data_IF_967863274210
#
_entry.id   IF_967863274210
#
_cell.length_a   1.000
_cell.length_b   1.000
_cell.length_c   1.000
_cell.angle_alpha   90.00
_cell.angle_beta   90.00
_cell.angle_gamma   90.00
#
_symmetry.space_group_name_H-M   'P 1'
#
loop_
_entity.id
_entity.type
_entity.pdbx_description
1 polymer ?
#
# COMPACT_ATOMS: atom_id res chain seq x y z
N UNK A 1 -52.94 33.28 41.29
CA UNK A 1 -52.77 32.81 39.57
C UNK A 1 -52.71 34.45 38.76
N UNK A 2 -51.95 34.77 38.27
CA UNK A 2 -51.63 36.14 37.83
C UNK A 2 -52.16 36.11 36.46
N UNK A 3 -53.67 36.40 36.33
CA UNK A 3 -54.30 36.74 35.12
C UNK A 3 -53.81 38.17 34.54
N UNK A 4 -53.25 37.90 33.03
CA UNK A 4 -52.62 38.97 32.64
C UNK A 4 -54.05 39.13 31.35
N UNK A 5 -54.03 40.70 31.99
CA UNK A 5 -55.18 41.23 31.74
C UNK A 5 -54.71 42.31 30.81
N UNK A 6 -54.51 42.28 29.34
CA UNK A 6 -53.89 43.12 28.34
C UNK A 6 -54.25 44.86 28.59
N UNK A 7 -54.17 45.79 28.36
CA UNK A 7 -54.25 47.30 29.02
C UNK A 7 -55.27 47.55 27.91
N UNK A 8 -55.31 47.32 26.56
CA UNK A 8 -56.70 46.98 25.96
C UNK A 8 -57.96 46.88 26.58
N UNK A 9 -57.93 45.50 27.29
CA UNK A 9 -58.67 45.10 27.84
C UNK A 9 -59.36 46.15 29.62
N UNK A 10 -58.27 46.21 30.23
CA UNK A 10 -58.17 46.93 31.44
C UNK A 10 -58.53 48.74 30.81
N UNK A 11 -58.57 49.03 30.33
CA UNK A 11 -58.93 50.31 29.74
C UNK A 11 -60.56 50.05 29.21
N UNK A 12 -61.31 48.92 28.35
CA UNK A 12 -62.92 48.66 28.45
C UNK A 12 -63.22 48.65 29.53
N UNK A 13 -62.91 48.14 30.87
CA UNK A 13 -63.02 48.39 32.09
C UNK A 13 -63.46 49.62 32.66
N UNK A 14 -62.60 50.20 32.67
CA UNK A 14 -62.44 51.96 33.40
C UNK A 14 -63.05 52.52 32.48
N UNK A 15 -63.62 52.26 31.24
CA UNK A 15 -64.28 53.66 30.49
C UNK A 15 -65.64 52.98 31.01
N UNK A 16 -66.70 51.30 31.29
CA UNK A 16 -68.22 50.85 31.75
C UNK A 16 -67.68 51.77 33.19
N UNK A 17 -66.98 51.67 33.93
CA UNK A 17 -66.81 52.32 35.04
C UNK A 17 -66.98 53.39 35.50
N UNK A 18 -66.58 54.14 34.97
CA UNK A 18 -66.52 56.04 34.62
C UNK A 18 -67.29 56.47 34.41
N UNK A 19 -67.98 56.59 33.06
CA UNK A 19 -69.04 57.07 32.37
C UNK A 19 -70.18 56.65 32.15
N UNK A 20 -70.62 55.48 32.61
CA UNK A 20 -71.93 54.67 32.71
C UNK A 20 -72.41 54.87 31.34
N UNK A 21 -72.46 54.81 30.57
CA UNK A 21 -73.39 55.17 29.25
C UNK A 21 -72.93 53.89 28.28
N UNK A 22 -73.83 53.04 27.99
CA UNK A 22 -73.56 52.02 26.60
C UNK A 22 -72.87 52.69 25.84
N UNK A 23 -73.40 53.70 25.23
CA UNK A 23 -72.52 54.26 23.74
C UNK A 23 -71.42 54.06 24.07
N UNK A 24 -70.67 54.99 24.96
CA UNK A 24 -69.36 55.10 25.03
C UNK A 24 -68.81 53.81 25.41
N UNK A 25 -68.79 52.47 25.90
CA UNK A 25 -68.79 51.14 25.67
C UNK A 25 -68.31 50.73 24.71
N UNK A 26 -69.48 50.58 23.74
CA UNK A 26 -69.87 50.17 22.46
C UNK A 26 -68.74 50.35 21.45
N UNK A 27 -68.62 52.05 21.72
CA UNK A 27 -67.42 53.11 21.07
C UNK A 27 -66.25 51.87 21.67
N UNK A 28 -65.52 52.56 22.47
CA UNK A 28 -64.29 51.73 23.10
C UNK A 28 -64.20 49.86 22.50
N UNK A 29 -64.90 49.41 22.38
CA UNK A 29 -65.10 47.87 21.94
C UNK A 29 -65.01 47.95 20.72
N UNK A 30 -65.23 48.60 19.74
CA UNK A 30 -65.16 48.87 18.17
C UNK A 30 -64.01 49.46 18.30
N UNK A 31 -63.34 50.42 18.58
CA UNK A 31 -61.55 50.82 18.54
C UNK A 31 -60.76 49.42 19.10
N UNK A 32 -60.92 48.85 19.93
CA UNK A 32 -60.49 48.16 20.67
C UNK A 32 -60.15 46.86 19.81
N UNK A 33 -61.47 46.06 19.24
CA UNK A 33 -61.24 45.45 17.86
C UNK A 33 -60.62 45.92 16.57
N UNK A 34 -60.92 47.43 16.37
CA UNK A 34 -59.84 47.56 14.91
C UNK A 34 -58.70 47.66 14.99
N UNK A 35 -57.90 47.50 16.45
CA UNK A 35 -56.47 47.99 16.63
C UNK A 35 -56.01 46.72 17.41
N UNK A 36 -56.91 45.99 17.55
CA UNK A 36 -56.48 44.45 17.82
C UNK A 36 -56.47 43.53 16.69
N UNK A 37 -57.16 43.70 15.63
CA UNK A 37 -56.97 43.74 14.09
C UNK A 37 -55.86 44.03 13.28
N UNK A 38 -55.40 45.62 13.75
CA UNK A 38 -54.47 46.11 12.70
C UNK A 38 -52.93 45.45 13.96
N UNK A 39 -53.29 45.51 15.28
CA UNK A 39 -51.75 44.82 15.75
C UNK A 39 -51.86 43.16 15.15
N UNK A 40 -52.31 42.53 15.09
CA UNK A 40 -52.45 40.93 14.67
C UNK A 40 -51.52 40.87 13.07
N UNK A 41 -52.01 42.10 11.75
CA UNK A 41 -51.33 42.23 10.75
C UNK A 41 -50.30 42.79 11.03
N UNK A 42 -49.96 43.69 11.88
CA UNK A 42 -48.90 43.99 11.94
C UNK A 42 -47.65 43.31 12.46
N UNK A 43 -47.93 42.49 13.50
CA UNK A 43 -47.18 40.84 13.40
C UNK A 43 -46.61 40.41 12.47
N UNK A 44 -48.20 39.85 11.70
CA UNK A 44 -47.92 39.09 10.27
C UNK A 44 -46.70 39.64 9.91
N UNK A 45 -47.06 40.59 9.21
CA UNK A 45 -45.65 41.62 8.43
C UNK A 45 -44.60 41.47 9.11
N UNK A 46 -44.58 42.23 10.20
CA UNK A 46 -43.45 41.73 10.64
C UNK A 46 -43.00 40.69 10.74
N UNK A 47 -43.44 39.26 11.19
CA UNK A 47 -42.50 38.46 10.94
C UNK A 47 -42.33 37.75 9.44
N UNK A 48 -43.26 38.27 8.87
CA UNK A 48 -43.11 37.63 7.15
C UNK A 48 -41.52 38.64 6.64
N UNK A 49 -41.49 39.42 7.05
CA UNK A 49 -40.14 40.25 6.47
C UNK A 49 -38.91 39.96 6.91
N UNK A 50 -39.01 39.64 8.37
CA UNK A 50 -37.90 38.89 9.08
C UNK A 50 -37.24 37.53 8.03
N UNK A 51 -38.34 36.59 8.06
CA UNK A 51 -38.66 35.45 7.15
C UNK A 51 -38.10 35.30 5.69
N UNK A 52 -38.25 36.22 5.31
CA UNK A 52 -37.99 36.84 3.87
C UNK A 52 -36.47 36.95 3.56
N UNK A 53 -36.02 37.92 4.90
CA UNK A 53 -34.33 37.99 4.61
C UNK A 53 -33.54 37.40 5.37
N UNK A 54 -34.26 36.24 6.19
CA UNK A 54 -33.69 35.05 6.38
C UNK A 54 -33.17 34.37 5.17
N UNK A 55 -34.64 34.03 4.29
CA UNK A 55 -34.35 33.16 3.28
C UNK A 55 -33.50 33.79 2.28
N UNK A 56 -33.62 35.17 2.31
CA UNK A 56 -32.55 36.09 0.98
C UNK A 56 -31.08 35.53 1.35
N UNK A 57 -30.54 35.29 2.41
CA UNK A 57 -29.30 35.22 3.09
C UNK A 57 -28.64 33.49 2.83
N UNK A 58 -29.80 33.08 2.50
CA UNK A 58 -29.61 31.42 2.47
C UNK A 58 -28.29 31.56 1.02
N UNK A 59 -27.49 30.42 0.81
CA UNK A 59 -26.81 30.39 -0.21
C UNK A 59 -28.07 30.05 -1.24
N UNK A 60 -27.82 30.13 -2.59
CA UNK A 60 -28.47 29.60 -3.57
C UNK A 60 -28.02 28.41 -3.91
N UNK A 61 -29.10 27.71 -4.30
CA UNK A 61 -28.45 26.01 -5.01
C UNK A 61 -27.45 26.02 -5.79
N UNK A 62 -27.82 27.10 -6.82
CA UNK A 62 -26.38 26.96 -7.57
C UNK A 62 -24.67 27.26 -7.44
N UNK A 63 -25.50 28.26 -6.08
CA UNK A 63 -23.82 28.56 -5.56
C UNK A 63 -23.14 27.22 -4.95
N UNK A 64 -24.10 26.44 -4.44
CA UNK A 64 -23.46 25.41 -3.79
C UNK A 64 -23.35 24.19 -4.90
N UNK A 65 -24.08 23.91 -5.83
CA UNK A 65 -23.74 23.12 -7.03
C UNK A 65 -22.24 23.73 -7.51
N UNK A 66 -22.21 24.79 -7.86
CA UNK A 66 -20.76 25.31 -8.36
C UNK A 66 -19.58 24.98 -7.54
N UNK A 67 -19.64 25.21 -5.85
CA UNK A 67 -19.10 24.87 -5.39
C UNK A 67 -19.04 22.95 -4.86
N UNK A 68 -19.91 22.05 -5.09
CA UNK A 68 -19.38 20.88 -5.55
C UNK A 68 -18.99 20.45 -6.86
N UNK A 69 -18.91 20.93 -7.93
CA UNK A 69 -18.28 20.86 -9.48
C UNK A 69 -16.66 21.17 -8.73
N UNK A 70 -16.67 22.38 -8.27
CA UNK A 70 -15.10 22.40 -7.80
C UNK A 70 -14.38 21.28 -7.27
N UNK A 71 -15.67 21.11 -6.29
CA UNK A 71 -14.50 19.89 -5.06
C UNK A 71 -14.94 18.63 -5.83
N UNK A 72 -15.47 18.31 -7.21
CA UNK A 72 -15.48 16.99 -7.60
C UNK A 72 -14.28 17.03 -8.18
N UNK A 73 -13.71 18.13 -9.11
CA UNK A 73 -13.07 18.43 -9.93
C UNK A 73 -11.52 18.73 -9.13
N UNK A 74 -11.86 18.80 -8.04
CA UNK A 74 -10.35 18.80 -6.82
C UNK A 74 -10.08 17.69 -6.52
N UNK A 75 -10.95 16.95 -5.99
CA UNK A 75 -10.91 15.57 -5.60
C UNK A 75 -10.14 15.02 -6.73
N UNK A 76 -11.23 14.90 -8.30
CA UNK A 76 -10.42 13.79 -9.34
C UNK A 76 -9.06 14.30 -9.76
N UNK A 77 -8.65 15.28 -9.80
CA UNK A 77 -7.80 15.61 -9.93
C UNK A 77 -6.61 15.43 -8.81
N UNK A 78 -6.25 15.14 -7.87
CA UNK A 78 -5.78 14.69 -6.83
C UNK A 78 -5.63 13.17 -6.69
N UNK A 79 -7.02 12.48 -7.30
CA UNK A 79 -6.80 10.83 -7.79
C UNK A 79 -6.37 10.89 -8.81
N UNK A 80 -6.20 11.14 -10.12
CA UNK A 80 -5.14 10.86 -11.09
C UNK A 80 -3.43 11.16 -10.56
N UNK A 81 -3.08 12.33 -10.35
CA UNK A 81 -1.92 12.75 -9.51
C UNK A 81 -1.70 11.12 -8.44
N UNK A 82 -2.32 11.05 -7.86
CA UNK A 82 -1.89 9.67 -6.97
C UNK A 82 -1.43 8.16 -7.59
N UNK A 83 -2.64 7.84 -9.36
CA UNK A 83 -2.59 6.85 -9.33
C UNK A 83 -1.73 6.83 -10.20
N UNK A 84 -1.41 8.09 -10.87
CA UNK A 84 0.12 8.67 -11.63
C UNK A 84 1.45 8.22 -10.79
N UNK A 85 1.91 8.38 -9.45
CA UNK A 85 2.53 8.32 -8.94
C UNK A 85 2.75 7.06 -8.09
N UNK A 86 1.65 6.48 -8.02
CA UNK A 86 1.72 5.01 -7.51
C UNK A 86 2.02 4.22 -8.82
N UNK A 87 1.77 4.27 -9.88
CA UNK A 87 1.81 3.39 -10.80
C UNK A 87 3.95 3.75 -10.97
N UNK A 88 3.85 4.90 -11.05
CA UNK A 88 5.70 5.43 -10.94
C UNK A 88 6.36 4.42 -10.58
N UNK A 89 5.86 4.70 -9.28
CA UNK A 89 6.64 3.83 -8.26
C UNK A 89 6.48 2.49 -8.16
N UNK A 90 5.71 1.73 -8.79
CA UNK A 90 5.32 0.18 -8.97
C UNK A 90 6.29 0.09 -10.27
N UNK A 91 6.62 0.56 -11.19
CA UNK A 91 7.51 0.35 -12.33
C UNK A 91 8.80 0.64 -11.96
N UNK A 92 9.38 1.43 -11.02
CA UNK A 92 10.51 1.16 -10.22
C UNK A 92 10.66 0.33 -9.88
N UNK A 93 9.85 -0.56 -8.98
CA UNK A 93 10.26 -1.56 -8.07
C UNK A 93 10.24 -2.83 -8.85
N UNK A 94 10.08 -2.88 -10.21
CA UNK A 94 9.59 -4.37 -10.91
C UNK A 94 11.03 -3.95 -11.44
N UNK A 95 10.96 -2.71 -12.04
CA UNK A 95 13.19 -2.54 -12.59
C UNK A 95 14.13 -3.19 -11.60
N UNK A 96 13.66 -3.16 -10.25
CA UNK A 96 14.89 -3.17 -9.59
C UNK A 96 15.00 -4.23 -8.69
N UNK A 97 13.51 -5.13 -9.08
CA UNK A 97 13.66 -6.11 -8.43
C UNK A 97 14.32 -7.26 -9.54
N UNK A 98 13.89 -7.26 -10.76
CA UNK A 98 14.47 -7.88 -12.00
C UNK A 98 15.85 -7.90 -11.97
N UNK A 99 16.45 -6.26 -11.72
CA UNK A 99 17.91 -6.23 -11.68
C UNK A 99 18.35 -6.84 -10.59
N UNK A 100 18.22 -6.92 -9.69
CA UNK A 100 18.63 -8.05 -8.35
C UNK A 100 18.65 -9.64 -9.08
N UNK A 101 17.97 -9.92 -9.39
CA UNK A 101 17.61 -11.19 -9.85
C UNK A 101 18.29 -11.44 -11.03
N UNK A 102 18.51 -11.15 -11.82
CA UNK A 102 19.22 -10.93 -13.27
C UNK A 102 21.12 -11.47 -12.77
N UNK A 103 21.67 -10.10 -11.26
CA UNK A 103 22.57 -10.30 -11.54
C UNK A 103 23.15 -11.35 -10.86
N UNK A 104 22.83 -12.50 -9.12
CA UNK A 104 23.08 -13.32 -8.99
C UNK A 104 23.13 -14.78 -9.86
N UNK A 105 22.18 -14.68 -10.86
CA UNK A 105 22.38 -15.79 -12.06
C UNK A 105 23.85 -15.98 -12.92
N UNK A 106 24.30 -14.84 -13.31
CA UNK A 106 25.13 -14.65 -14.34
C UNK A 106 26.70 -14.94 -13.05
N UNK A 107 26.49 -14.21 -12.13
CA UNK A 107 27.03 -14.40 -11.02
C UNK A 107 27.55 -15.93 -10.50
N UNK A 108 26.26 -16.86 -10.52
CA UNK A 108 26.38 -18.42 -10.54
C UNK A 108 27.45 -18.85 -11.85
N UNK A 109 26.34 -18.74 -12.97
CA UNK A 109 27.05 -19.38 -14.07
C UNK A 109 28.53 -19.23 -14.48
N UNK A 110 29.15 -17.74 -13.89
CA UNK A 110 30.53 -17.49 -13.83
C UNK A 110 31.20 -18.37 -12.55
N UNK A 111 30.71 -18.90 -11.61
CA UNK A 111 31.56 -19.56 -10.82
C UNK A 111 31.40 -20.96 -11.03
N UNK A 112 30.12 -21.44 -12.03
CA UNK A 112 29.77 -23.04 -12.37
C UNK A 112 31.09 -23.43 -13.32
N UNK A 113 31.16 -22.20 -14.54
CA UNK A 113 31.78 -22.51 -15.71
C UNK A 113 33.89 -22.81 -15.12
N UNK A 114 34.57 -21.75 -13.70
CA UNK A 114 35.18 -21.84 -13.26
C UNK A 114 35.50 -22.79 -12.53
N UNK A 115 34.15 -23.54 -11.83
CA UNK A 115 34.74 -24.88 -11.16
C UNK A 115 34.98 -26.20 -12.19
N UNK A 116 33.89 -26.11 -13.37
CA UNK A 116 34.50 -27.03 -14.51
C UNK A 116 35.48 -27.06 -15.01
N UNK A 117 36.00 -25.78 -15.63
CA UNK A 117 37.11 -25.68 -15.94
C UNK A 117 38.42 -26.32 -15.04
N UNK A 118 37.94 -26.02 -13.73
CA UNK A 118 38.92 -26.39 -12.77
C UNK A 118 39.22 -27.90 -12.20
N UNK A 119 38.07 -28.52 -12.87
CA UNK A 119 37.67 -30.16 -12.07
C UNK A 119 38.48 -30.72 -13.60
N UNK A 120 37.96 -30.22 -14.63
CA UNK A 120 38.79 -31.02 -16.31
C UNK A 120 40.18 -30.56 -15.83
N UNK A 121 40.72 -29.73 -15.56
CA UNK A 121 42.13 -29.81 -15.60
C UNK A 121 42.50 -30.99 -14.28
N UNK A 122 42.10 -30.61 -13.37
CA UNK A 122 42.48 -32.12 -12.27
C UNK A 122 42.37 -32.89 -12.69
N UNK A 123 41.28 -33.74 -13.26
CA UNK A 123 41.38 -34.62 -14.58
C UNK A 123 42.13 -34.98 -15.66
N UNK A 124 42.55 -34.00 -16.31
CA UNK A 124 43.27 -34.20 -17.27
C UNK A 124 44.97 -34.76 -16.71
N UNK A 125 44.95 -33.72 -15.42
CA UNK A 125 46.21 -34.30 -14.48
C UNK A 125 46.72 -35.42 -14.07
N UNK A 126 44.92 -36.00 -13.62
CA UNK A 126 45.16 -37.54 -13.48
C UNK A 126 45.33 -38.38 -14.09
N UNK A 127 44.59 -38.09 -15.52
CA UNK A 127 44.59 -39.04 -16.43
C UNK A 127 45.96 -39.19 -17.06
N UNK A 128 47.06 -37.81 -17.25
CA UNK A 128 48.36 -37.96 -17.43
C UNK A 128 49.03 -38.90 -16.27
N UNK A 129 48.97 -38.63 -15.54
CA UNK A 129 49.62 -39.44 -14.27
C UNK A 129 49.73 -41.02 -13.87
N UNK A 130 48.07 -41.36 -14.50
CA UNK A 130 47.51 -42.92 -14.85
C UNK A 130 48.58 -43.42 -15.97
N UNK A 131 48.46 -42.81 -16.82
CA UNK A 131 49.63 -42.87 -18.15
C UNK A 131 50.83 -43.20 -18.11
N UNK A 132 51.24 -42.36 -17.45
CA UNK A 132 52.46 -42.52 -16.67
C UNK A 132 52.84 -43.41 -16.10
N UNK A 133 52.23 -43.86 -14.94
CA UNK A 133 52.12 -45.15 -14.09
C UNK A 133 51.63 -46.13 -14.98
N UNK A 134 51.13 -46.46 -15.93
CA UNK A 134 51.14 -47.61 -16.75
C UNK A 134 52.04 -48.27 -18.23
N UNK A 135 52.72 -47.06 -18.14
CA UNK A 135 53.91 -46.72 -18.67
C UNK A 135 55.63 -47.26 -17.93
N UNK A 136 55.06 -47.47 -16.72
CA UNK A 136 56.25 -47.58 -15.64
C UNK A 136 55.70 -48.76 -15.69
N UNK A 137 54.69 -49.37 -14.71
CA UNK A 137 54.99 -50.55 -15.15
C UNK A 137 54.74 -51.34 -15.57
N UNK A 138 54.23 -50.92 -17.15
CA UNK A 138 54.54 -51.85 -18.37
C UNK A 138 56.01 -52.39 -18.00
N UNK A 139 56.96 -51.29 -18.43
CA UNK A 139 58.15 -51.15 -18.65
C UNK A 139 58.62 -52.10 -17.15
N UNK A 140 58.73 -51.64 -16.07
CA UNK A 140 59.21 -52.83 -15.53
C UNK A 140 58.68 -54.37 -15.40
N UNK A 141 57.48 -54.62 -16.08
CA UNK A 141 56.99 -56.27 -15.94
C UNK A 141 57.87 -56.76 -17.04
N UNK A 142 58.23 -55.88 -18.12
CA UNK A 142 58.65 -56.28 -19.54
C UNK A 142 60.47 -56.68 -19.05
N UNK A 143 61.12 -55.62 -17.91
CA UNK A 143 62.38 -55.48 -17.21
C UNK A 143 61.85 -57.26 -16.58
N UNK A 144 61.46 -57.67 -15.73
CA UNK A 144 61.27 -58.65 -15.21
C UNK A 144 61.39 -60.03 -15.83
N UNK A 145 60.46 -59.54 -16.83
CA UNK A 145 59.94 -60.80 -18.00
C UNK A 145 61.40 -61.37 -18.70
N UNK A 146 62.32 -60.47 -18.98
CA UNK A 146 63.70 -60.59 -19.81
C UNK A 146 64.57 -60.80 -18.60
N UNK A 147 64.77 -60.45 -17.29
CA UNK A 147 65.29 -61.18 -16.18
C UNK A 147 65.08 -62.63 -15.65
N UNK A 148 64.03 -62.84 -16.13
CA UNK A 148 63.34 -64.62 -15.60
C UNK A 148 63.53 -65.31 -17.20
N UNK A 149 63.79 -64.58 -18.17
CA UNK A 149 64.49 -65.33 -19.11
C UNK A 149 65.64 -65.82 -19.50
N UNK A 150 66.73 -64.76 -18.80
CA UNK A 150 68.20 -65.19 -18.65
C UNK A 150 68.32 -65.61 -17.73
N UNK A 151 67.91 -65.44 -16.34
CA UNK A 151 67.91 -66.37 -15.20
C UNK A 151 67.96 -67.80 -15.69
N UNK A 152 68.81 -68.64 -15.14
CA UNK A 152 68.21 -70.21 -15.62
C UNK A 152 67.02 -70.33 -13.55
N UNK A 153 65.98 -71.55 -14.14
CA UNK A 153 64.82 -71.74 -13.50
C UNK A 153 65.06 -71.86 -12.22
N UNK A 154 66.59 -72.05 -11.89
CA UNK A 154 66.77 -72.42 -10.43
C UNK A 154 67.31 -71.13 -9.73
N UNK A 155 68.07 -69.97 -10.67
CA UNK A 155 68.55 -68.75 -9.90
C UNK A 155 67.33 -68.13 -9.58
N UNK A 156 65.83 -68.28 -10.47
CA UNK A 156 64.60 -67.24 -10.25
C UNK A 156 64.10 -68.17 -8.97
N UNK A 157 64.06 -69.22 -8.48
CA UNK A 157 63.59 -69.77 -7.46
C UNK A 157 64.36 -69.62 -6.20
N UNK A 158 65.55 -69.00 -5.95
CA UNK A 158 66.37 -68.65 -4.74
C UNK A 158 65.66 -67.05 -4.88
N UNK A 159 65.55 -66.48 -6.02
CA UNK A 159 65.26 -65.08 -5.57
C UNK A 159 63.93 -64.67 -5.12
N UNK A 160 62.87 -65.10 -5.52
CA UNK A 160 61.48 -65.16 -5.51
C UNK A 160 61.67 -66.04 -3.89
N UNK A 161 61.93 -66.94 -3.91
CA UNK A 161 61.98 -67.14 -2.00
C UNK A 161 62.63 -66.52 -0.85
N UNK A 162 64.00 -65.45 -1.57
CA UNK A 162 64.36 -64.45 -0.76
C UNK A 162 63.57 -63.02 -0.29
N UNK A 163 62.43 -62.88 -1.78
CA UNK A 163 61.79 -62.14 -1.64
C UNK A 163 60.21 -62.22 -1.38
N UNK A 164 60.23 -63.49 -1.03
CA UNK A 164 58.63 -63.94 -0.02
C UNK A 164 59.42 -63.59 1.17
N UNK A 165 60.74 -63.91 1.46
CA UNK A 165 61.33 -64.31 3.10
C UNK A 165 61.07 -62.57 3.70
N UNK A 166 61.10 -61.50 2.80
CA UNK A 166 60.96 -60.06 3.20
C UNK A 166 59.84 -59.93 3.37
N UNK A 167 58.61 -59.89 2.05
CA UNK A 167 57.75 -59.47 2.24
C UNK A 167 56.77 -60.24 3.58
N UNK A 168 56.93 -61.29 3.84
CA UNK A 168 56.33 -61.97 5.47
C UNK A 168 57.22 -61.34 6.49
N UNK A 169 58.45 -60.17 6.73
CA UNK A 169 58.32 -59.42 7.49
C UNK A 169 57.70 -58.09 7.67
#
# INVERSE_FOLDING_TARGET
>A
KNYYISEGVKALFSIYFKDQTEENFIKALNEFAKESQINSQEIKDKSFREFKEAISKLPTIDLLNTRFDKLEYSVCAKLDKLEYSVCAKLDKLEDSVCAKLDKPEDSVCAKLDKLEDSVCAKLDKLENKLDSFKREVRTYVIILAALMFILQPTIFDLILSIFKSFLRQ
#
